data_IF_805016969902
#
_entry.id   IF_805016969902
#
_cell.length_a   1.000
_cell.length_b   1.000
_cell.length_c   1.000
_cell.angle_alpha   90.00
_cell.angle_beta   90.00
_cell.angle_gamma   90.00
#
_symmetry.space_group_name_H-M   'P 1'
#
loop_
_entity.id
_entity.type
_entity.pdbx_description
1 polymer ?
#
# COMPACT_ATOMS: atom_id res chain seq x y z
N UNK A 1 4.74 43.88 44.92
CA UNK A 1 5.33 42.69 45.27
C UNK A 1 4.75 41.33 44.66
N UNK A 2 5.90 40.97 43.77
CA UNK A 2 5.92 39.74 43.01
C UNK A 2 5.54 38.40 42.81
N UNK A 3 5.07 37.45 42.68
CA UNK A 3 4.62 36.58 42.80
C UNK A 3 4.44 35.57 40.79
N UNK A 4 5.17 35.34 40.42
CA UNK A 4 5.18 34.64 38.95
C UNK A 4 4.70 33.07 39.07
N UNK A 5 3.71 32.84 38.54
CA UNK A 5 3.61 31.50 37.91
C UNK A 5 4.61 30.84 36.89
N UNK A 6 5.45 29.09 37.15
CA UNK A 6 6.15 28.96 36.23
C UNK A 6 5.27 28.26 35.34
N UNK A 7 5.50 28.05 33.58
CA UNK A 7 4.63 27.47 33.03
C UNK A 7 5.82 25.77 32.61
N UNK A 8 5.50 24.73 33.20
CA UNK A 8 5.79 23.66 32.93
C UNK A 8 5.52 22.90 32.22
N UNK A 9 6.67 22.84 30.90
CA UNK A 9 6.30 21.81 29.58
C UNK A 9 5.78 20.71 30.36
N UNK A 10 5.46 20.01 29.39
CA UNK A 10 4.85 18.21 29.51
C UNK A 10 5.47 17.82 28.00
N UNK A 11 6.81 17.28 28.00
CA UNK A 11 7.88 16.60 26.85
C UNK A 11 6.67 15.19 27.38
N UNK A 12 5.96 15.05 25.77
CA UNK A 12 5.29 13.35 25.97
C UNK A 12 5.91 12.90 25.22
N UNK A 13 7.08 12.34 25.79
CA UNK A 13 7.18 10.75 25.38
C UNK A 13 6.63 9.87 24.37
N UNK A 14 6.46 9.73 23.26
CA UNK A 14 5.42 8.57 22.93
C UNK A 14 6.53 7.29 22.25
N UNK A 15 6.08 6.66 23.26
CA UNK A 15 6.20 4.92 23.39
C UNK A 15 6.08 4.62 21.39
N UNK A 16 7.22 4.40 20.95
CA UNK A 16 6.84 3.36 19.86
C UNK A 16 6.74 2.05 20.35
N UNK A 17 5.58 1.24 20.26
CA UNK A 17 5.68 -0.25 19.98
C UNK A 17 5.99 -0.67 18.75
N UNK A 18 6.84 -1.77 18.41
CA UNK A 18 7.49 -2.48 17.43
C UNK A 18 6.87 -3.38 17.70
N UNK A 19 6.11 -4.09 17.00
CA UNK A 19 5.63 -5.69 17.24
C UNK A 19 6.55 -6.56 16.36
N UNK A 20 7.13 -7.48 16.73
CA UNK A 20 7.88 -8.05 16.15
C UNK A 20 7.63 -9.30 15.80
N UNK A 21 7.30 -9.85 14.49
CA UNK A 21 6.45 -10.52 13.71
C UNK A 21 7.43 -11.87 13.18
N UNK A 22 8.25 -12.63 14.51
CA UNK A 22 8.85 -13.51 13.74
C UNK A 22 7.97 -15.00 13.37
N UNK A 23 7.88 -14.69 11.70
CA UNK A 23 7.25 -16.03 11.15
C UNK A 23 8.33 -16.91 11.06
N UNK A 24 8.32 -17.91 11.69
CA UNK A 24 9.29 -19.24 11.59
C UNK A 24 8.88 -20.16 10.45
N UNK A 25 9.46 -19.90 8.79
CA UNK A 25 9.09 -20.54 7.96
C UNK A 25 10.40 -21.82 8.32
N UNK A 26 10.03 -22.68 8.27
CA UNK A 26 10.89 -24.03 8.29
C UNK A 26 11.00 -24.20 7.00
N UNK A 27 11.75 -23.63 5.57
CA UNK A 27 12.59 -23.99 4.69
C UNK A 27 13.93 -24.22 4.66
N UNK A 28 14.46 -25.10 3.91
CA UNK A 28 15.88 -24.76 3.71
C UNK A 28 16.63 -24.04 3.10
N UNK A 29 16.21 -22.67 3.38
CA UNK A 29 16.76 -21.54 2.64
C UNK A 29 18.26 -21.12 3.13
N UNK A 30 19.05 -20.39 2.59
CA UNK A 30 20.27 -20.13 3.60
C UNK A 30 19.73 -18.86 4.16
N UNK A 31 20.15 -19.18 5.74
CA UNK A 31 19.36 -18.42 7.03
C UNK A 31 19.41 -16.71 6.81
N UNK A 32 19.25 -15.72 5.75
CA UNK A 32 18.56 -14.76 5.67
C UNK A 32 16.96 -14.72 6.43
N UNK A 33 17.34 -13.64 7.32
CA UNK A 33 15.74 -13.12 7.73
C UNK A 33 15.97 -12.03 7.29
N UNK A 34 14.78 -11.33 6.64
CA UNK A 34 14.83 -9.99 6.31
C UNK A 34 13.49 -9.33 7.19
N UNK A 35 13.77 -8.14 7.57
CA UNK A 35 12.81 -7.50 8.30
C UNK A 35 12.29 -6.22 7.85
N UNK A 36 11.42 -6.25 7.12
CA UNK A 36 10.53 -4.62 6.74
C UNK A 36 10.24 -4.23 7.60
N UNK A 37 10.10 -2.89 7.97
CA UNK A 37 9.45 -1.99 9.03
C UNK A 37 9.46 -0.94 8.15
N UNK A 38 8.10 0.07 8.15
CA UNK A 38 7.85 1.37 7.33
C UNK A 38 6.87 1.85 8.56
N UNK A 39 7.85 3.03 8.72
CA UNK A 39 7.06 4.04 9.65
C UNK A 39 5.74 5.24 8.71
N UNK A 40 5.37 5.71 9.63
CA UNK A 40 4.32 6.37 9.52
C UNK A 40 4.33 7.50 8.64
N UNK A 41 5.03 7.84 8.17
CA UNK A 41 5.67 8.68 7.02
C UNK A 41 5.69 8.22 5.67
N UNK A 42 5.56 6.78 5.87
CA UNK A 42 5.89 5.50 4.34
C UNK A 42 7.50 5.74 4.47
N UNK A 43 8.17 5.77 5.21
CA UNK A 43 9.62 5.65 4.80
C UNK A 43 9.95 3.98 5.02
N UNK A 44 10.28 2.75 4.37
CA UNK A 44 10.55 1.70 4.69
C UNK A 44 12.16 1.85 4.81
N UNK A 45 12.36 0.91 5.94
CA UNK A 45 13.79 0.00 6.13
C UNK A 45 13.66 -1.23 6.21
N UNK A 46 14.62 -1.88 5.06
CA UNK A 46 14.37 -3.26 4.92
C UNK A 46 15.78 -3.76 6.07
N UNK A 47 15.94 -4.20 7.11
CA UNK A 47 16.78 -4.51 7.44
C UNK A 47 16.74 -6.17 7.60
N UNK A 48 18.39 -6.55 6.32
CA UNK A 48 18.40 -7.98 6.21
C UNK A 48 19.48 -8.52 7.38
N UNK A 49 19.51 -9.62 8.57
CA UNK A 49 20.10 -9.99 8.90
C UNK A 49 20.67 -11.93 8.90
N UNK A 50 21.96 -11.30 8.46
CA UNK A 50 22.43 -13.27 8.38
C UNK A 50 22.57 -13.59 9.69
N UNK A 51 21.95 -15.06 9.62
CA UNK A 51 22.41 -15.96 11.26
C UNK A 51 23.15 -16.63 10.79
N UNK A 52 24.42 -16.69 10.94
CA UNK A 52 25.59 -17.75 10.75
C UNK A 52 24.86 -18.61 11.39
N UNK A 53 25.24 -20.40 10.79
CA UNK A 53 24.55 -21.30 11.52
C UNK A 53 25.82 -21.54 12.61
N UNK A 54 25.41 -21.68 13.84
CA UNK A 54 26.18 -22.09 15.39
C UNK A 54 26.23 -23.89 14.93
N UNK A 55 27.37 -23.63 14.83
CA UNK A 55 27.63 -25.63 14.77
C UNK A 55 27.87 -25.77 16.00
N UNK A 56 26.60 -26.24 16.93
CA UNK A 56 26.84 -27.38 18.02
C UNK A 56 27.45 -28.47 17.88
N UNK A 57 28.95 -28.27 18.26
CA UNK A 57 29.87 -29.04 18.96
C UNK A 57 29.27 -29.82 20.47
N UNK A 58 29.32 -31.01 21.49
CA UNK A 58 28.82 -31.21 22.37
C UNK A 58 30.28 -31.28 23.09
N UNK A 59 29.83 -29.83 23.95
CA UNK A 59 30.19 -29.60 25.66
C UNK A 59 31.57 -29.07 25.39
N UNK A 60 31.01 -27.45 25.18
CA UNK A 60 32.63 -26.51 25.45
C UNK A 60 31.29 -25.03 26.03
N UNK A 61 32.00 -24.64 27.13
CA UNK A 61 31.13 -23.63 28.00
C UNK A 61 31.67 -22.62 27.19
N UNK A 62 31.34 -21.78 26.13
CA UNK A 62 31.42 -20.70 25.71
C UNK A 62 31.05 -19.51 25.93
N UNK A 63 31.99 -18.47 26.22
CA UNK A 63 31.76 -17.20 27.22
C UNK A 63 30.76 -15.83 26.04
N UNK A 64 30.30 -14.91 26.74
CA UNK A 64 29.42 -14.35 26.35
C UNK A 64 29.91 -13.54 24.71
N UNK A 65 29.88 -14.05 23.66
CA UNK A 65 30.10 -13.21 22.62
C UNK A 65 29.42 -11.67 22.59
N UNK A 66 30.47 -10.73 22.13
CA UNK A 66 30.36 -9.50 22.44
C UNK A 66 28.91 -8.87 21.12
N UNK A 67 28.54 -8.08 21.41
CA UNK A 67 27.30 -7.46 20.76
C UNK A 67 27.49 -7.21 18.77
N UNK A 68 26.82 -7.69 18.41
CA UNK A 68 27.46 -7.17 16.93
C UNK A 68 27.45 -5.45 16.77
N UNK A 69 28.01 -5.00 15.97
CA UNK A 69 28.03 -3.89 15.06
C UNK A 69 26.86 -3.04 14.74
N UNK A 70 26.74 -1.71 15.04
CA UNK A 70 25.27 -1.23 14.47
C UNK A 70 25.37 -1.64 12.81
N UNK A 71 24.20 -2.18 13.06
CA UNK A 71 23.34 -2.21 10.91
C UNK A 71 23.94 -0.88 10.47
N UNK A 72 24.51 -0.90 9.11
CA UNK A 72 25.08 -0.25 8.19
C UNK A 72 23.09 -0.17 7.59
N UNK A 73 22.65 1.20 7.59
CA UNK A 73 21.44 1.94 7.08
C UNK A 73 21.65 1.57 5.17
N UNK A 74 21.04 0.81 4.55
CA UNK A 74 21.26 1.04 3.11
C UNK A 74 19.80 2.16 2.87
N UNK A 75 20.15 2.75 2.51
CA UNK A 75 18.57 3.90 1.73
C UNK A 75 18.84 3.85 0.08
N UNK A 76 18.09 2.67 -0.66
CA UNK A 76 17.07 2.95 -1.74
C UNK A 76 17.17 3.88 -2.46
N UNK A 77 18.03 4.31 -3.40
CA UNK A 77 17.60 5.31 -4.13
C UNK A 77 16.26 5.61 -4.30
N UNK A 78 15.44 6.86 -4.79
CA UNK A 78 14.09 6.77 -5.30
C UNK A 78 14.22 7.50 -6.70
N UNK A 79 14.40 6.37 -7.69
CA UNK A 79 13.97 7.05 -9.50
C UNK A 79 13.41 8.36 -9.38
N UNK A 80 14.06 9.51 -9.67
CA UNK A 80 13.86 10.52 -10.21
C UNK A 80 14.12 11.84 -9.47
N UNK A 81 15.48 12.04 -8.75
CA UNK A 81 15.79 13.59 -8.58
C UNK A 81 17.36 13.95 -9.85
N UNK A 82 16.82 14.05 -11.28
CA UNK A 82 18.04 14.30 -12.02
C UNK A 82 18.16 15.78 -12.15
N UNK A 83 18.50 16.53 -12.00
CA UNK A 83 19.35 17.72 -12.16
C UNK A 83 18.63 19.19 -11.82
N UNK A 84 19.49 19.57 -10.68
CA UNK A 84 19.29 21.55 -10.37
C UNK A 84 19.97 21.82 -11.84
N UNK A 85 18.64 22.73 -12.21
CA UNK A 85 18.89 24.37 -12.19
C UNK A 85 17.99 25.21 -11.19
N UNK A 86 19.02 26.18 -11.40
CA UNK A 86 18.47 27.09 -9.78
C UNK A 86 17.37 28.33 -11.15
N UNK A 87 16.18 27.78 -11.19
CA UNK A 87 14.75 28.58 -11.63
C UNK A 87 14.01 28.59 -10.27
N UNK A 88 14.12 30.14 -9.74
CA UNK A 88 12.53 29.92 -8.75
C UNK A 88 11.39 30.19 -9.10
N UNK A 89 11.25 29.27 -9.72
CA UNK A 89 9.55 28.88 -10.05
C UNK A 89 8.90 28.42 -9.30
N UNK A 90 8.66 29.08 -8.35
CA UNK A 90 7.34 29.18 -7.08
C UNK A 90 6.24 28.42 -7.81
N UNK A 91 6.34 27.23 -8.17
CA UNK A 91 5.21 26.63 -8.51
C UNK A 91 4.46 26.22 -7.04
N UNK A 92 2.92 27.45 -7.25
CA UNK A 92 2.17 27.32 -6.55
C UNK A 92 1.13 25.91 -6.50
N UNK A 93 1.63 25.23 -5.93
CA UNK A 93 1.16 23.62 -6.30
C UNK A 93 -0.83 24.02 -5.29
N UNK A 94 -1.74 23.72 -6.40
CA UNK A 94 -2.87 23.78 -5.33
C UNK A 94 -3.15 23.36 -4.06
N UNK A 95 -4.34 23.63 -3.60
CA UNK A 95 -4.65 22.77 -2.32
C UNK A 95 -5.24 21.51 -2.55
N UNK A 96 -5.01 20.68 -1.42
CA UNK A 96 -6.29 19.44 -1.67
C UNK A 96 -8.10 19.72 -1.73
N UNK A 97 -8.37 19.23 -2.71
CA UNK A 97 -9.81 19.61 -2.42
C UNK A 97 -10.72 18.32 -1.96
N UNK A 98 -11.92 18.60 -1.39
CA UNK A 98 -13.40 18.14 -0.47
C UNK A 98 -13.67 17.97 -1.45
N UNK A 99 -13.96 16.03 -2.23
CA UNK A 99 -14.69 15.43 -3.18
C UNK A 99 -15.98 14.68 -2.31
N UNK A 100 -17.22 14.62 -2.68
CA UNK A 100 -18.06 13.83 -2.29
C UNK A 100 -18.82 12.89 -3.46
N UNK A 101 -18.29 11.73 -2.63
CA UNK A 101 -18.39 10.22 -3.37
C UNK A 101 -19.37 9.70 -2.92
N UNK A 102 -21.07 9.42 -3.64
CA UNK A 102 -22.23 9.07 -3.13
C UNK A 102 -22.56 9.61 -1.86
N UNK A 103 -21.57 9.05 -0.50
CA UNK A 103 -22.34 9.16 0.73
C UNK A 103 -21.07 9.39 1.68
N UNK A 104 -20.30 9.38 0.92
CA UNK A 104 -18.33 9.83 1.84
C UNK A 104 -17.85 10.70 0.88
N UNK A 105 -17.23 11.86 2.10
CA UNK A 105 -16.37 12.61 1.72
C UNK A 105 -14.72 12.29 1.46
N UNK A 106 -13.87 12.75 0.39
CA UNK A 106 -12.46 12.23 0.73
C UNK A 106 -11.82 13.92 0.63
N UNK A 107 -10.56 14.01 0.71
CA UNK A 107 -9.26 14.99 0.00
C UNK A 107 -8.96 14.23 -1.36
N UNK A 108 -9.24 14.99 -2.25
CA UNK A 108 -8.35 14.58 -3.52
C UNK A 108 -7.34 15.33 -3.48
N UNK A 109 -6.22 14.60 -3.63
CA UNK A 109 -4.38 15.38 -3.46
C UNK A 109 -4.70 16.51 -5.02
N UNK A 110 -3.62 17.39 -4.98
CA UNK A 110 -3.60 18.68 -5.84
C UNK A 110 -3.25 18.08 -7.23
N UNK A 111 -3.73 18.40 -8.32
CA UNK A 111 -3.35 17.75 -9.96
C UNK A 111 -4.11 16.62 -10.16
N UNK A 112 -4.79 15.90 -9.16
CA UNK A 112 -5.79 15.29 -9.00
C UNK A 112 -7.16 15.03 -9.65
N UNK A 113 -7.03 14.02 -10.45
CA UNK A 113 -9.17 14.08 -11.29
C UNK A 113 -9.74 13.06 -10.65
N UNK A 114 -11.12 13.02 -10.40
CA UNK A 114 -12.05 12.47 -10.20
C UNK A 114 -13.11 11.75 -11.18
N UNK A 115 -13.09 10.63 -11.60
CA UNK A 115 -13.70 10.36 -12.57
C UNK A 115 -15.05 8.69 -11.97
N UNK A 116 -16.28 9.07 -12.25
CA UNK A 116 -17.66 8.07 -12.47
C UNK A 116 -17.00 7.22 -13.29
N UNK A 117 -16.67 6.05 -12.36
CA UNK A 117 -16.99 4.68 -12.89
C UNK A 117 -18.32 3.71 -12.80
N UNK A 118 -19.34 4.19 -12.35
CA UNK A 118 -20.60 3.78 -12.12
C UNK A 118 -20.95 2.60 -11.48
N UNK A 119 -21.84 1.49 -11.38
CA UNK A 119 -22.09 0.68 -10.92
C UNK A 119 -20.88 -0.46 -10.95
N UNK A 120 -19.96 -1.22 -10.09
CA UNK A 120 -19.72 -2.31 -9.85
C UNK A 120 -20.86 -3.38 -10.56
N UNK A 121 -19.96 -4.55 -11.71
CA UNK A 121 -20.50 -5.74 -12.18
C UNK A 121 -19.81 -6.62 -11.53
N UNK A 122 -21.02 -7.79 -10.97
CA UNK A 122 -20.25 -8.82 -9.87
C UNK A 122 -20.63 -10.05 -11.86
N UNK A 123 -19.60 -11.03 -11.29
CA UNK A 123 -19.60 -12.01 -12.16
C UNK A 123 -20.51 -13.02 -11.80
N UNK A 124 -21.46 -13.10 -10.60
CA UNK A 124 -22.12 -13.69 -10.59
C UNK A 124 -22.92 -13.22 -9.83
N UNK A 125 -23.91 -12.46 -10.53
CA UNK A 125 -24.96 -10.70 -9.77
C UNK A 125 -26.12 -12.09 -8.68
N UNK A 126 -26.06 -11.16 -7.78
CA UNK A 126 -27.30 -12.00 -6.74
C UNK A 126 -28.05 -10.95 -7.03
N UNK A 127 -29.42 -12.02 -7.43
CA UNK A 127 -30.86 -10.76 -7.55
C UNK A 127 -31.03 -10.46 -6.48
N UNK A 128 -31.35 -9.04 -6.14
CA UNK A 128 -31.53 -7.84 -5.81
C UNK A 128 -30.58 -7.40 -4.39
N UNK A 129 -29.27 -7.70 -4.99
CA UNK A 129 -28.36 -7.46 -4.29
C UNK A 129 -27.86 -5.64 -4.90
N UNK A 130 -27.59 -4.98 -4.11
CA UNK A 130 -27.40 -3.36 -5.01
C UNK A 130 -26.08 -3.47 -5.14
N UNK A 131 -25.59 -3.21 -6.32
CA UNK A 131 -23.66 -3.16 -6.54
C UNK A 131 -23.38 -2.00 -5.47
N UNK A 132 -22.01 -1.98 -5.37
CA UNK A 132 -20.94 -0.55 -4.95
C UNK A 132 -21.13 -0.05 -6.16
N UNK A 133 -21.09 1.58 -5.49
CA UNK A 133 -20.71 2.49 -6.77
C UNK A 133 -18.61 2.83 -6.88
N UNK A 134 -18.49 3.05 -7.89
CA UNK A 134 -17.12 3.27 -8.27
C UNK A 134 -16.51 4.22 -8.49
N UNK A 135 -15.53 4.79 -7.87
CA UNK A 135 -14.57 6.48 -8.13
C UNK A 135 -13.50 6.19 -8.52
N UNK A 136 -12.98 6.62 -9.44
CA UNK A 136 -11.66 6.62 -10.05
C UNK A 136 -10.60 7.91 -9.42
N UNK A 137 -9.61 8.07 -8.87
CA UNK A 137 -8.87 9.19 -8.29
C UNK A 137 -7.62 9.03 -9.44
N UNK A 138 -7.21 9.73 -10.45
CA UNK A 138 -6.54 9.44 -10.87
C UNK A 138 -5.22 11.07 -10.89
N UNK A 139 -3.92 10.29 -11.03
CA UNK A 139 -3.17 11.36 -10.73
C UNK A 139 -2.89 12.34 -12.16
N UNK A 140 -2.52 13.48 -11.83
CA UNK A 140 -1.95 14.56 -13.00
C UNK A 140 -0.59 13.40 -14.50
N UNK A 141 -0.43 12.55 -14.43
CA UNK A 141 -0.14 11.65 -14.84
C UNK A 141 -0.29 10.20 -15.45
N UNK A 142 0.37 10.14 -16.73
CA UNK A 142 -0.14 9.02 -17.26
C UNK A 142 0.23 7.95 -16.59
N UNK A 143 -0.69 6.73 -16.47
CA UNK A 143 -0.50 5.40 -15.60
C UNK A 143 -1.45 4.34 -16.63
N UNK A 144 -1.20 3.81 -17.01
CA UNK A 144 -2.48 2.50 -17.43
C UNK A 144 -3.03 2.22 -16.67
N UNK A 145 -4.68 2.29 -16.92
CA UNK A 145 -5.73 1.87 -16.15
C UNK A 145 -5.72 0.40 -15.73
N UNK A 146 -5.81 0.17 -14.47
CA UNK A 146 -6.10 -1.39 -13.65
C UNK A 146 -7.63 -1.09 -13.40
N UNK A 147 -8.33 -2.22 -14.42
CA UNK A 147 -9.99 -2.19 -13.84
C UNK A 147 -10.43 -1.02 -14.14
N UNK A 148 -10.15 -0.34 -15.00
CA UNK A 148 -10.80 0.88 -15.67
C UNK A 148 -10.42 2.18 -15.00
N UNK A 149 -9.37 1.92 -13.61
CA UNK A 149 -9.03 3.01 -13.36
C UNK A 149 -6.82 3.45 -13.37
N UNK A 150 -6.77 3.98 -13.17
CA UNK A 150 -5.10 4.75 -14.04
C UNK A 150 -4.49 5.14 -12.16
N UNK A 151 -5.02 4.77 -11.52
CA UNK A 151 -4.98 5.53 -9.70
C UNK A 151 -4.82 5.08 -8.77
N UNK A 152 -6.16 5.33 -7.65
CA UNK A 152 -6.67 5.18 -6.69
C UNK A 152 -8.46 5.22 -7.10
N UNK A 153 -8.93 3.68 -6.76
CA UNK A 153 -10.38 3.29 -7.19
C UNK A 153 -11.10 3.33 -5.83
N UNK A 154 -12.02 4.18 -5.71
CA UNK A 154 -12.91 4.36 -4.31
C UNK A 154 -14.47 3.18 -4.50
N UNK A 155 -14.68 2.42 -3.86
CA UNK A 155 -15.93 1.76 -4.00
C UNK A 155 -16.56 2.15 -3.21
N UNK A 156 -18.05 2.31 -2.88
CA UNK A 156 -19.17 3.03 -2.14
C UNK A 156 -20.05 2.41 -1.86
N UNK A 157 -20.72 1.82 -1.04
CA UNK A 157 -22.47 1.31 -0.23
C UNK A 157 -22.41 0.32 -1.05
N UNK A 158 -23.74 -0.39 -1.22
CA UNK A 158 -24.10 -1.78 -1.86
C UNK A 158 -24.26 -2.95 -0.85
N UNK A 159 -24.23 -4.17 -1.28
CA UNK A 159 -24.51 -4.83 -0.37
C UNK A 159 -22.87 -5.95 -0.53
N UNK A 160 -22.29 -5.62 -0.92
CA UNK A 160 -21.01 -6.22 -1.59
C UNK A 160 -19.83 -5.45 -1.90
N UNK A 161 -18.48 -5.30 -1.92
CA UNK A 161 -17.66 -4.49 -2.18
C UNK A 161 -16.65 -5.12 -3.35
N UNK A 162 -16.28 -4.73 -4.63
CA UNK A 162 -15.51 -5.45 -5.29
C UNK A 162 -14.06 -6.20 -5.29
N UNK A 163 -14.37 -7.80 -5.18
CA UNK A 163 -13.08 -8.38 -4.80
C UNK A 163 -12.34 -9.25 -5.90
N UNK A 164 -11.81 -10.06 -5.80
CA UNK A 164 -11.13 -10.70 -7.29
C UNK A 164 -11.83 -11.08 -7.92
N UNK A 165 -11.63 -11.32 -9.53
CA UNK A 165 -12.11 -12.28 -10.02
C UNK A 165 -13.87 -12.20 -10.17
N UNK A 166 -14.75 -11.06 -10.22
CA UNK A 166 -15.93 -10.73 -9.94
C UNK A 166 -16.54 -11.03 -8.87
N UNK A 167 -15.95 -11.17 -7.39
CA UNK A 167 -16.40 -12.00 -6.32
C UNK A 167 -16.70 -10.66 -5.20
N UNK A 168 -17.47 -10.66 -4.45
CA UNK A 168 -17.14 -9.92 -3.33
C UNK A 168 -15.82 -9.90 -2.51
N UNK A 169 -15.29 -8.77 -2.09
CA UNK A 169 -13.93 -8.68 -1.38
C UNK A 169 -14.15 -9.23 0.06
N UNK A 170 -13.59 -10.03 0.69
CA UNK A 170 -12.97 -10.19 1.83
C UNK A 170 -11.66 -10.56 2.07
N UNK A 171 -10.96 -9.69 3.62
CA UNK A 171 -9.96 -9.61 3.89
C UNK A 171 -9.10 -11.29 3.94
N UNK A 172 -7.92 -10.92 2.93
CA UNK A 172 -6.51 -12.00 3.12
C UNK A 172 -7.05 -12.99 1.49
N UNK A 173 -8.29 -11.97 0.57
CA UNK A 173 -8.24 -12.73 -0.09
C UNK A 173 -6.93 -12.84 -1.44
N UNK A 174 -7.15 -14.23 -1.96
CA UNK A 174 -5.83 -13.69 -3.34
C UNK A 174 -6.58 -12.75 -4.51
N UNK A 175 -5.51 -12.28 -4.92
CA UNK A 175 -5.97 -11.53 -5.70
C UNK A 175 -6.72 -9.76 -5.53
N UNK A 176 -7.10 -9.81 -4.38
CA UNK A 176 -8.28 -9.36 -4.06
C UNK A 176 -8.05 -7.79 -4.44
N UNK A 177 -7.08 -7.07 -4.41
CA UNK A 177 -6.83 -5.88 -4.98
C UNK A 177 -6.81 -5.50 -6.34
N UNK A 178 -6.97 -6.86 -7.17
CA UNK A 178 -7.44 -6.57 -8.72
C UNK A 178 -9.01 -6.87 -8.38
N UNK A 179 -9.67 -6.22 -10.00
CA UNK A 179 -11.48 -7.40 -10.33
C UNK A 179 -11.37 -8.23 -11.23
N UNK A 180 -10.73 -8.25 -12.21
CA UNK A 180 -10.19 -8.77 -13.70
C UNK A 180 -9.70 -10.37 -13.21
N UNK A 181 -9.61 -10.95 -13.87
CA UNK A 181 -9.54 -12.81 -14.23
C UNK A 181 -8.21 -12.38 -15.49
N UNK A 182 -8.73 -11.29 -16.54
CA UNK A 182 -7.42 -11.28 -17.48
C UNK A 182 -6.00 -10.73 -17.02
N UNK A 183 -5.23 -11.39 -17.64
CA UNK A 183 -3.76 -11.22 -17.46
C UNK A 183 -3.02 -9.44 -17.92
N UNK A 184 -3.05 -9.04 -16.65
CA UNK A 184 -2.49 -7.77 -17.02
C UNK A 184 -1.32 -7.35 -17.84
N UNK A 185 -1.35 -6.39 -18.56
CA UNK A 185 0.27 -5.72 -19.29
C UNK A 185 1.09 -5.29 -18.42
N UNK A 186 2.09 -5.37 -18.40
CA UNK A 186 2.98 -4.54 -17.47
C UNK A 186 2.67 -2.54 -17.53
N UNK A 187 2.27 -1.84 -16.34
CA UNK A 187 2.13 -0.84 -16.97
C UNK A 187 3.15 0.47 -16.83
N UNK A 188 4.19 -0.21 -17.15
CA UNK A 188 5.70 0.76 -16.82
C UNK A 188 6.43 0.18 -18.54
N UNK A 189 5.57 -0.45 -19.40
CA UNK A 189 5.99 -0.65 -20.73
C UNK A 189 4.70 -0.59 -21.86
N UNK A 190 4.72 0.85 -21.78
CA UNK A 190 3.97 1.03 -23.22
C UNK A 190 3.94 1.03 -24.38
N UNK A 191 5.33 -0.24 -24.32
CA UNK A 191 5.43 -0.49 -25.99
C UNK A 191 5.22 -2.15 -26.07
N UNK A 192 4.64 -2.84 -24.92
CA UNK A 192 4.38 -3.98 -24.53
C UNK A 192 3.82 -4.17 -25.46
N UNK A 193 4.05 -5.05 -26.31
CA UNK A 193 2.66 -5.52 -27.53
C UNK A 193 1.93 -6.82 -26.96
N UNK A 194 1.02 -6.76 -26.72
CA UNK A 194 -0.06 -7.85 -26.11
C UNK A 194 -0.15 -9.11 -27.11
N UNK A 195 -0.16 -9.05 -28.15
CA UNK A 195 -0.10 -10.10 -29.14
C UNK A 195 2.13 -10.40 -28.90
N UNK A 196 2.31 -10.37 -28.35
CA UNK A 196 4.02 -10.93 -28.38
C UNK A 196 4.03 -12.47 -28.05
N UNK A 197 4.81 -13.52 -28.36
CA UNK A 197 4.94 -14.45 -27.75
C UNK A 197 4.52 -14.90 -26.02
N UNK A 198 5.72 -13.48 -25.72
CA UNK A 198 5.57 -13.51 -24.32
C UNK A 198 5.09 -12.22 -24.08
N UNK A 199 4.09 -11.75 -23.87
CA UNK A 199 3.72 -10.70 -23.26
C UNK A 199 4.30 -10.38 -21.98
N UNK A 200 4.24 -9.12 -21.84
CA UNK A 200 5.43 -8.01 -20.73
C UNK A 200 4.04 -7.97 -19.23
N UNK A 201 3.78 -9.20 -18.76
CA UNK A 201 2.45 -8.95 -18.07
C UNK A 201 2.93 -8.98 -16.69
N UNK A 202 1.88 -8.42 -15.91
CA UNK A 202 2.20 -8.62 -14.15
C UNK A 202 2.03 -9.98 -13.24
N UNK A 203 2.53 -10.20 -12.53
CA UNK A 203 2.66 -11.21 -12.25
C UNK A 203 2.48 -11.07 -10.20
N UNK A 204 1.33 -11.65 -9.58
CA UNK A 204 1.88 -11.55 -8.02
C UNK A 204 2.81 -12.30 -7.12
N UNK A 205 3.50 -11.76 -6.61
CA UNK A 205 4.52 -12.31 -5.37
C UNK A 205 2.99 -13.35 -4.18
N UNK A 206 3.95 -14.53 -3.80
CA UNK A 206 3.19 -15.41 -2.84
C UNK A 206 1.80 -15.75 -3.03
N UNK A 207 1.93 -16.25 -4.75
CA UNK A 207 0.31 -16.63 -5.23
C UNK A 207 -0.32 -16.13 -4.91
N UNK A 208 -0.47 -14.81 -5.39
CA UNK A 208 -1.48 -13.74 -5.23
C UNK A 208 -1.80 -13.22 -3.57
N UNK A 209 -1.84 -14.03 -2.89
CA UNK A 209 -1.92 -13.65 -1.30
C UNK A 209 -1.36 -11.89 -0.89
N UNK A 210 -2.27 -11.49 -0.22
CA UNK A 210 -1.40 -10.43 0.36
C UNK A 210 -0.20 -10.80 1.26
N UNK A 211 0.74 -10.31 1.18
CA UNK A 211 1.98 -9.90 1.52
C UNK A 211 2.00 -9.28 3.16
N UNK A 212 1.03 -8.48 3.31
CA UNK A 212 0.58 -7.92 4.37
C UNK A 212 -1.10 -7.65 4.44
N UNK A 213 -1.42 -8.24 5.97
CA UNK A 213 -3.13 -7.89 6.24
C UNK A 213 -3.06 -7.70 7.47
N UNK A 214 -3.54 -6.38 8.38
CA UNK A 214 -3.29 -5.93 9.48
C UNK A 214 -4.46 -5.44 9.62
N UNK A 215 -4.80 -5.25 11.03
CA UNK A 215 -5.88 -4.09 11.39
C UNK A 215 -5.63 -2.53 11.39
N UNK A 216 -5.78 -1.78 11.30
CA UNK A 216 -5.61 -0.30 11.47
C UNK A 216 -6.67 0.54 11.95
N UNK A 217 -7.01 2.05 11.56
CA UNK A 217 -7.65 3.32 11.90
C UNK A 217 -7.15 3.87 10.40
N UNK A 218 -8.55 4.31 9.70
CA UNK A 218 -8.58 5.29 8.72
C UNK A 218 -9.57 6.53 9.34
N UNK A 219 -9.10 7.28 9.80
CA UNK A 219 -9.61 8.61 10.29
C UNK A 219 -11.01 8.25 11.63
N UNK A 220 -10.02 7.17 12.58
CA UNK A 220 -10.71 6.68 13.70
C UNK A 220 -11.76 5.37 13.61
N UNK A 221 -11.64 5.55 12.58
CA UNK A 221 -12.42 4.20 11.92
C UNK A 221 -11.51 3.11 12.00
N UNK A 222 -12.19 2.43 12.40
CA UNK A 222 -11.33 0.19 12.21
C UNK A 222 -11.60 0.10 10.83
N UNK A 223 -10.29 -0.15 10.47
CA UNK A 223 -9.87 -0.64 9.12
C UNK A 223 -8.89 -1.81 8.87
N UNK A 224 -9.15 -2.55 7.92
CA UNK A 224 -7.89 -3.62 7.07
C UNK A 224 -7.43 -3.23 6.53
N UNK A 225 -5.84 -3.01 6.26
CA UNK A 225 -4.87 -2.83 5.31
C UNK A 225 -4.57 -4.10 5.10
N UNK A 226 -4.14 -3.97 3.38
CA UNK A 226 -3.95 -5.10 2.80
C UNK A 226 -2.66 -4.58 1.72
N UNK A 227 -1.44 -5.36 1.48
CA UNK A 227 -0.40 -4.94 0.26
C UNK A 227 -0.45 -6.55 -0.57
N UNK A 228 0.30 -5.97 -1.64
CA UNK A 228 0.56 -7.07 -2.28
C UNK A 228 2.13 -6.95 -2.77
N UNK A 229 2.69 -7.58 -3.80
CA UNK A 229 3.92 -7.21 -4.61
C UNK A 229 3.63 -7.94 -5.62
N UNK A 230 3.59 -7.40 -6.52
CA UNK A 230 3.32 -7.51 -8.26
C UNK A 230 4.65 -7.29 -8.91
N UNK A 231 4.79 -7.99 -10.00
CA UNK A 231 6.19 -7.45 -10.98
C UNK A 231 6.00 -7.68 -11.93
N UNK A 232 6.79 -7.10 -13.16
CA UNK A 232 6.35 -7.17 -14.59
C UNK A 232 7.66 -8.31 -14.64
N UNK A 233 6.94 -9.53 -15.72
CA UNK A 233 7.76 -10.69 -16.13
C UNK A 233 9.10 -10.52 -17.11
N UNK A 234 8.92 -9.59 -17.96
CA UNK A 234 9.98 -9.37 -18.70
C UNK A 234 11.07 -7.81 -18.10
N UNK A 235 10.50 -7.21 -17.05
CA UNK A 235 11.51 -5.84 -16.79
C UNK A 235 12.13 -6.07 -15.16
N UNK A 236 11.28 -6.96 -14.59
CA UNK A 236 11.67 -7.58 -13.56
C UNK A 236 10.90 -5.85 -12.39
N UNK A 237 10.83 -5.25 -13.26
CA UNK A 237 10.00 -3.78 -12.20
C UNK A 237 8.65 -4.42 -11.50
N UNK A 238 8.96 -3.95 -10.14
CA UNK A 238 7.68 -4.29 -9.21
C UNK A 238 7.00 -2.81 -8.33
N UNK A 239 5.94 -3.31 -8.05
CA UNK A 239 5.11 -2.46 -7.47
C UNK A 239 4.35 -3.12 -6.23
N UNK A 240 3.85 -1.93 -5.67
CA UNK A 240 2.88 -2.57 -4.38
C UNK A 240 1.38 -2.07 -4.47
N UNK A 241 0.62 -3.19 -4.79
CA UNK A 241 -1.02 -2.69 -4.72
C UNK A 241 -1.21 -2.43 -3.56
N UNK A 242 -2.19 -1.79 -2.85
CA UNK A 242 -2.81 -1.70 -1.45
C UNK A 242 -4.25 -1.72 -1.28
N UNK A 243 -4.73 -1.98 -0.37
CA UNK A 243 -6.13 -1.88 -0.35
C UNK A 243 -6.49 -1.71 1.33
N UNK A 244 -7.46 -0.88 1.41
CA UNK A 244 -8.02 -0.25 2.81
C UNK A 244 -9.28 -0.72 2.68
N UNK A 245 -9.66 -1.77 3.53
CA UNK A 245 -11.41 -1.90 3.78
C UNK A 245 -11.83 -0.92 5.07
N UNK A 246 -12.52 -0.36 5.29
CA UNK A 246 -13.28 0.48 5.98
C UNK A 246 -15.03 0.02 6.30
N UNK A 247 -15.05 -0.99 7.20
CA UNK A 247 -16.51 -1.72 7.10
C UNK A 247 -17.82 -0.76 7.31
N UNK A 248 -17.18 0.12 8.27
CA UNK A 248 -18.35 0.96 8.55
C UNK A 248 -18.79 1.96 8.06
N UNK A 249 -18.41 2.25 6.92
CA UNK A 249 -18.48 3.15 5.68
C UNK A 249 -19.04 2.29 4.53
N UNK A 250 -18.59 1.07 4.75
CA UNK A 250 -18.65 0.13 3.35
C UNK A 250 -17.92 0.70 2.38
N UNK A 251 -16.50 1.10 2.75
CA UNK A 251 -15.75 1.19 1.73
C UNK A 251 -14.85 0.26 1.19
N UNK A 252 -14.50 0.44 0.02
CA UNK A 252 -13.28 -0.52 0.01
C UNK A 252 -12.16 0.55 -1.26
N UNK A 253 -11.42 0.99 -0.99
CA UNK A 253 -10.45 1.99 -1.50
C UNK A 253 -8.80 0.82 -1.87
N UNK A 254 -8.80 0.65 -3.48
CA UNK A 254 -7.67 0.12 -3.93
C UNK A 254 -6.95 1.05 -4.82
N UNK A 255 -5.36 1.05 -4.18
CA UNK A 255 -4.31 1.77 -4.87
C UNK A 255 -3.56 0.87 -5.57
N UNK A 256 -3.92 0.91 -6.82
CA UNK A 256 -3.05 -0.13 -7.94
C UNK A 256 -1.51 -0.14 -7.94
N UNK A 257 -1.19 0.96 -7.42
CA UNK A 257 0.81 1.14 -7.39
C UNK A 257 1.32 1.86 -6.49
N UNK A 258 0.33 2.04 -5.17
CA UNK A 258 1.13 2.39 -4.29
C UNK A 258 1.44 3.86 -4.12
N UNK A 259 0.87 4.53 -4.61
CA UNK A 259 0.86 6.21 -4.65
C UNK A 259 0.78 6.53 -3.33
N UNK A 260 2.64 7.48 -3.11
CA UNK A 260 2.14 8.42 -1.79
C UNK A 260 1.39 9.23 -1.20
N UNK A 261 0.39 9.31 -1.82
CA UNK A 261 -0.23 10.09 -1.84
C UNK A 261 -2.29 10.11 -1.43
N UNK A 262 -2.16 8.31 -1.12
CA UNK A 262 -2.85 7.72 -1.18
C UNK A 262 -3.63 7.75 0.35
N UNK A 263 -2.45 7.77 1.55
CA UNK A 263 -2.25 8.58 2.81
C UNK A 263 -3.51 9.93 2.72
N UNK A 264 -3.23 11.01 1.95
CA UNK A 264 -4.05 11.60 1.82
C UNK A 264 -6.20 11.78 1.83
N UNK A 265 -6.02 11.05 0.73
CA UNK A 265 -7.18 10.52 0.01
C UNK A 265 -7.93 9.83 1.59
N UNK A 266 -7.16 9.09 2.46
CA UNK A 266 -7.64 8.02 3.29
C UNK A 266 -7.84 9.06 4.71
N UNK A 267 -7.32 9.92 4.58
CA UNK A 267 -6.82 11.15 6.01
C UNK A 267 -8.59 11.71 5.99
N UNK A 268 -8.97 12.16 4.20
CA UNK A 268 -10.12 13.02 4.26
C UNK A 268 -11.68 11.98 4.40
N UNK A 269 -11.56 10.59 4.76
CA UNK A 269 -12.38 9.72 4.40
C UNK A 269 -13.39 9.64 5.46
N UNK A 270 -14.44 10.26 4.94
CA UNK A 270 -15.52 10.42 6.39
C UNK A 270 -16.61 10.29 5.96
N UNK A 271 -18.04 9.42 6.49
CA UNK A 271 -19.00 9.26 5.43
C UNK A 271 -20.48 9.98 6.33
N UNK A 272 -20.93 10.54 5.72
CA UNK A 272 -22.38 11.49 5.80
C UNK A 272 -23.03 11.71 6.78
#
# INVERSE_FOLDING_TARGET
>A
MARGRPHGARLAAGALAAAVLLAACSGEDDGLTTVTTTDQAGNTVVVTSTVEPTTEGPGEQVAPTEAPADPVATTLPVPGESGAGPGDDVTTTAPPEHAVLTNVSVLVPAGWTVQDLGEAEAAEPVAGQVAPHRWCLTPGYAVPPVDDCAGVLVAVGGDWLPGADGQPYEPGQVDGWRWGTEQLLCPFDPEADPEAEEPNTVVADAEGAPLTTTETEVNQLPAVYETWRVRCTATEDAFTPQVWHVPELNVLVKDYFGQADTGQILDGLTGD
#
